data_IF_130048699022
#
_entry.id   IF_130048699022
#
_cell.length_a   1.000
_cell.length_b   1.000
_cell.length_c   1.000
_cell.angle_alpha   90.00
_cell.angle_beta   90.00
_cell.angle_gamma   90.00
#
_symmetry.space_group_name_H-M   'P 1'
#
loop_
_entity.id
_entity.type
_entity.pdbx_description
1 polymer ?
#
# COMPACT_ATOMS: atom_id res chain seq x y z
N UNK A 1 4.13 -26.31 -27.29
CA UNK A 1 6.04 -26.73 -27.39
C UNK A 1 6.36 -25.28 -26.52
N UNK A 2 6.76 -24.20 -27.07
CA UNK A 2 7.03 -23.34 -26.29
C UNK A 2 6.40 -22.98 -25.06
N UNK A 3 5.29 -22.53 -24.52
CA UNK A 3 4.37 -22.89 -23.04
C UNK A 3 4.62 -24.21 -22.12
N UNK A 4 4.99 -25.41 -22.79
CA UNK A 4 5.19 -26.54 -22.00
C UNK A 4 6.29 -26.43 -21.39
N UNK A 5 7.18 -26.15 -21.79
CA UNK A 5 8.62 -25.97 -21.90
C UNK A 5 9.33 -25.05 -20.79
N UNK A 6 8.14 -23.88 -20.95
CA UNK A 6 8.07 -22.73 -19.59
C UNK A 6 7.67 -22.80 -18.43
N UNK A 7 6.52 -23.60 -18.80
CA UNK A 7 5.57 -24.25 -17.49
C UNK A 7 6.35 -25.07 -16.77
N UNK A 8 6.91 -26.52 -17.01
CA UNK A 8 8.41 -26.71 -16.23
C UNK A 8 9.01 -26.23 -15.76
N UNK A 9 10.28 -25.11 -16.11
CA UNK A 9 10.65 -24.75 -15.61
C UNK A 9 10.37 -24.04 -14.81
N UNK A 10 9.39 -23.27 -14.84
CA UNK A 10 9.02 -22.47 -13.65
C UNK A 10 8.70 -23.35 -12.71
N UNK A 11 7.77 -24.85 -12.63
CA UNK A 11 7.69 -25.31 -11.67
C UNK A 11 9.16 -25.81 -11.09
N UNK A 12 9.95 -26.09 -11.62
CA UNK A 12 11.04 -26.85 -11.41
C UNK A 12 11.62 -25.44 -10.09
N UNK A 13 11.74 -24.13 -10.67
CA UNK A 13 12.50 -23.32 -10.13
C UNK A 13 11.58 -22.82 -8.64
N UNK A 14 10.28 -23.39 -8.42
CA UNK A 14 9.40 -22.98 -7.57
C UNK A 14 9.70 -24.20 -6.80
N UNK A 15 9.14 -25.23 -7.04
CA UNK A 15 10.09 -26.63 -6.27
C UNK A 15 10.95 -26.38 -5.67
N UNK A 16 12.34 -25.89 -6.10
CA UNK A 16 13.32 -25.81 -5.74
C UNK A 16 13.47 -24.75 -4.33
N UNK A 17 12.60 -23.26 -4.53
CA UNK A 17 12.86 -22.83 -3.61
C UNK A 17 11.69 -23.25 -2.17
N UNK A 18 10.94 -24.09 -2.76
CA UNK A 18 10.03 -24.98 -1.62
C UNK A 18 10.52 -26.00 -0.74
N UNK A 19 12.23 -26.35 -1.54
CA UNK A 19 12.71 -27.72 -0.83
C UNK A 19 13.69 -26.76 -0.01
N UNK A 20 14.11 -25.33 -0.71
CA UNK A 20 15.45 -24.55 0.13
C UNK A 20 14.75 -24.22 1.52
N UNK A 21 13.60 -23.38 1.65
CA UNK A 21 12.70 -23.45 2.53
C UNK A 21 12.44 -24.67 3.80
N UNK A 22 12.16 -25.43 3.12
CA UNK A 22 11.98 -26.86 3.81
C UNK A 22 13.33 -26.87 4.67
N UNK A 23 14.35 -26.87 4.02
CA UNK A 23 15.55 -27.64 4.58
C UNK A 23 16.19 -26.25 5.84
N UNK A 24 16.06 -25.00 5.76
CA UNK A 24 16.42 -23.83 6.60
C UNK A 24 15.30 -24.01 7.97
N UNK A 25 14.06 -24.39 7.29
CA UNK A 25 13.18 -24.77 8.19
C UNK A 25 13.43 -26.37 9.21
N UNK A 26 13.92 -27.48 8.89
CA UNK A 26 14.06 -28.84 9.10
C UNK A 26 14.53 -28.56 10.69
N UNK A 27 13.91 -29.28 12.01
CA UNK A 27 14.21 -29.33 12.94
C UNK A 27 15.19 -29.98 13.33
N UNK A 28 15.93 -30.43 12.62
CA UNK A 28 16.95 -31.89 12.49
C UNK A 28 17.96 -31.30 12.20
N UNK A 29 18.66 -29.69 11.93
CA UNK A 29 19.56 -29.22 11.78
C UNK A 29 19.55 -28.29 10.90
N UNK A 30 18.06 -27.77 10.81
CA UNK A 30 18.16 -26.25 9.85
C UNK A 30 18.50 -25.12 10.11
N UNK A 31 18.63 -23.96 10.22
CA UNK A 31 19.01 -22.51 10.60
C UNK A 31 18.53 -22.57 11.26
N UNK A 32 18.76 -22.06 12.82
CA UNK A 32 18.16 -21.70 13.95
C UNK A 32 17.41 -20.65 13.93
N UNK A 33 18.11 -19.34 13.23
CA UNK A 33 17.18 -18.11 13.29
C UNK A 33 15.62 -18.70 12.83
N UNK A 34 16.13 -19.04 11.62
CA UNK A 34 14.30 -19.32 10.68
C UNK A 34 13.66 -20.58 11.56
N UNK A 35 14.32 -21.45 12.07
CA UNK A 35 13.18 -22.00 12.80
C UNK A 35 12.84 -21.38 14.20
N UNK A 36 13.31 -20.16 14.80
CA UNK A 36 12.47 -19.66 15.78
C UNK A 36 11.30 -18.29 15.19
N UNK A 37 11.07 -18.13 13.88
CA UNK A 37 10.41 -17.45 13.67
C UNK A 37 9.02 -17.58 13.71
N UNK A 38 7.57 -17.29 13.45
CA UNK A 38 6.29 -17.08 13.70
C UNK A 38 5.86 -16.32 12.95
N UNK A 39 4.56 -16.81 12.66
CA UNK A 39 3.56 -15.86 11.64
C UNK A 39 4.23 -14.44 11.94
N UNK A 40 3.80 -14.33 13.52
CA UNK A 40 4.11 -12.46 13.95
C UNK A 40 5.30 -12.05 14.05
N UNK A 41 6.00 -13.04 13.81
CA UNK A 41 7.62 -12.32 13.62
C UNK A 41 7.88 -11.58 12.05
N UNK A 42 7.03 -12.59 11.38
CA UNK A 42 7.21 -12.25 9.89
C UNK A 42 6.70 -10.93 9.49
N UNK A 43 5.88 -10.63 10.02
CA UNK A 43 5.12 -9.65 9.57
C UNK A 43 5.80 -7.93 9.41
N UNK A 44 6.44 -7.57 9.71
CA UNK A 44 7.06 -6.39 9.86
C UNK A 44 8.33 -6.70 8.87
N UNK A 45 8.90 -7.73 8.35
CA UNK A 45 9.91 -8.16 7.35
C UNK A 45 8.75 -8.30 5.81
N UNK A 46 7.19 -8.78 5.60
CA UNK A 46 6.56 -8.84 4.72
C UNK A 46 5.82 -7.02 4.38
N UNK A 47 5.98 -6.12 5.55
CA UNK A 47 5.62 -4.74 5.25
C UNK A 47 7.08 -3.82 4.43
N UNK A 48 8.04 -4.54 5.09
CA UNK A 48 9.21 -3.62 4.81
C UNK A 48 9.29 -4.45 3.08
N UNK A 49 9.45 -5.41 2.86
CA UNK A 49 9.67 -5.56 1.31
C UNK A 49 8.56 -5.46 0.73
N UNK A 50 7.17 -5.29 1.07
CA UNK A 50 6.04 -4.86 -0.01
C UNK A 50 6.89 -3.07 -0.12
N UNK A 51 7.13 -2.39 0.42
CA UNK A 51 7.61 -0.74 0.48
C UNK A 51 9.16 -0.57 -0.44
N UNK A 52 9.90 -1.85 -0.32
CA UNK A 52 11.49 -1.97 -1.20
C UNK A 52 10.91 -2.41 -2.36
N UNK A 53 10.03 -3.30 -2.48
CA UNK A 53 9.73 -3.58 -4.32
C UNK A 53 8.45 -2.02 -4.61
N UNK A 54 7.68 -1.33 -3.71
CA UNK A 54 7.22 -0.14 -3.85
C UNK A 54 8.30 1.26 -4.97
N UNK A 55 9.16 1.13 -3.47
CA UNK A 55 10.65 2.32 -3.93
C UNK A 55 11.06 1.60 -5.19
N UNK A 56 11.75 0.60 -5.56
CA UNK A 56 12.18 0.13 -6.80
C UNK A 56 11.46 0.82 -7.63
N UNK A 57 9.83 0.80 -8.30
CA UNK A 57 9.21 1.39 -8.88
C UNK A 57 9.28 2.24 -8.82
N UNK A 58 8.58 3.43 -8.12
CA UNK A 58 8.99 4.62 -7.74
C UNK A 58 9.69 5.64 -8.02
N UNK A 59 11.04 4.64 -7.73
CA UNK A 59 12.53 4.97 -8.42
C UNK A 59 12.88 4.65 -9.90
N UNK A 60 12.44 3.46 -10.35
CA UNK A 60 12.77 3.13 -11.62
C UNK A 60 13.67 2.29 -11.59
N UNK A 61 14.38 2.00 -10.81
CA UNK A 61 15.24 1.22 -10.44
C UNK A 61 14.81 -0.53 -10.44
N UNK A 62 15.31 -0.87 -12.19
CA UNK A 62 14.85 -2.21 -12.24
C UNK A 62 15.71 -2.95 -12.37
N UNK A 63 17.17 -2.61 -11.71
CA UNK A 63 18.34 -4.00 -11.57
C UNK A 63 17.43 -4.50 -10.16
N UNK A 64 17.53 -3.37 -9.24
CA UNK A 64 16.70 -4.28 -7.64
C UNK A 64 15.38 -4.67 -7.80
N UNK A 65 14.24 -4.59 -8.41
CA UNK A 65 13.37 -5.09 -8.59
C UNK A 65 13.15 -6.50 -8.58
N UNK A 66 14.08 -7.25 -9.06
CA UNK A 66 13.98 -8.28 -9.07
C UNK A 66 14.13 -9.22 -8.40
N UNK A 67 14.72 -8.60 -7.14
CA UNK A 67 15.91 -8.66 -6.17
C UNK A 67 14.70 -9.04 -4.58
N UNK A 68 14.02 -7.30 -5.16
CA UNK A 68 12.63 -7.16 -3.63
C UNK A 68 11.44 -7.84 -4.00
N UNK A 69 11.39 -8.10 -5.38
CA UNK A 69 10.48 -9.37 -5.68
C UNK A 69 10.59 -10.94 -5.17
N UNK A 70 12.00 -11.10 -5.24
CA UNK A 70 12.37 -12.72 -4.65
C UNK A 70 12.14 -12.45 -2.93
N UNK A 71 12.59 -11.23 -1.80
CA UNK A 71 12.39 -10.99 -1.00
C UNK A 71 11.05 -11.11 -0.19
N UNK A 72 10.15 -10.49 -1.60
CA UNK A 72 8.48 -10.52 -1.20
C UNK A 72 7.95 -11.93 -1.32
N UNK A 73 8.24 -12.52 -2.33
CA UNK A 73 8.27 -14.28 -1.99
C UNK A 73 8.47 -15.02 -1.47
N UNK A 74 9.48 -15.01 -0.87
CA UNK A 74 10.72 -15.96 0.08
C UNK A 74 9.30 -15.24 1.20
N UNK A 75 8.76 -13.91 1.75
CA UNK A 75 7.93 -14.50 2.70
C UNK A 75 6.31 -15.13 2.64
N UNK A 76 6.02 -14.97 1.48
CA UNK A 76 5.14 -16.00 1.17
C UNK A 76 5.13 -17.57 1.46
N UNK A 77 6.07 -18.07 1.05
CA UNK A 77 6.85 -19.19 0.62
C UNK A 77 7.23 -19.44 2.39
N UNK A 78 7.68 -18.46 3.34
CA UNK A 78 7.51 -18.74 4.51
C UNK A 78 6.72 -19.21 5.24
N UNK A 79 5.76 -18.27 4.93
CA UNK A 79 4.24 -17.91 5.47
C UNK A 79 3.93 -19.77 5.60
N UNK A 80 3.70 -20.41 4.45
CA UNK A 80 3.09 -21.51 3.79
C UNK A 80 4.05 -22.58 4.55
N UNK A 81 4.96 -22.42 4.34
CA UNK A 81 6.01 -23.27 5.18
C UNK A 81 5.27 -23.48 7.07
N UNK A 82 5.75 -22.78 7.45
CA UNK A 82 4.64 -22.25 8.81
C UNK A 82 3.56 -23.05 9.04
N UNK A 83 2.77 -22.39 7.96
CA UNK A 83 1.29 -23.11 8.11
C UNK A 83 1.34 -24.75 7.93
N UNK A 84 2.05 -25.07 6.70
CA UNK A 84 2.38 -26.30 6.89
C UNK A 84 2.35 -27.43 8.00
N UNK A 85 3.80 -26.47 8.30
CA UNK A 85 4.27 -27.20 10.06
C UNK A 85 3.20 -27.77 11.20
N UNK A 86 2.29 -26.42 10.92
CA UNK A 86 0.55 -26.16 11.79
C UNK A 86 -0.09 -27.35 11.15
N UNK A 87 0.33 -27.97 9.86
CA UNK A 87 -0.85 -29.15 9.02
C UNK A 87 -2.52 -27.60 9.00
N UNK A 88 -2.30 -26.31 8.80
CA UNK A 88 -3.02 -25.89 8.28
C UNK A 88 -3.73 -25.52 7.14
N UNK A 89 -2.53 -25.31 6.18
CA UNK A 89 -2.75 -25.33 4.59
C UNK A 89 -1.04 -25.11 4.60
N UNK A 90 -0.50 -25.51 3.13
CA UNK A 90 0.30 -25.67 1.71
C UNK A 90 0.46 -24.47 0.86
N UNK A 91 1.48 -24.30 0.28
CA UNK A 91 1.44 -23.05 -0.43
C UNK A 91 0.95 -23.59 -1.50
N UNK A 92 0.69 -25.48 -2.26
CA UNK A 92 -0.37 -25.18 -3.32
C UNK A 92 -1.66 -25.19 -2.75
N UNK A 93 -2.25 -24.68 -1.52
CA UNK A 93 -3.63 -24.29 -1.19
C UNK A 93 -3.73 -23.17 -1.53
N UNK A 94 -2.63 -22.15 -1.34
CA UNK A 94 -2.67 -20.56 -1.39
C UNK A 94 -2.65 -20.58 -2.54
N UNK A 95 -1.79 -21.04 -3.59
CA UNK A 95 -2.35 -20.78 -4.91
C UNK A 95 -3.63 -21.50 -5.50
N UNK A 96 -3.69 -22.20 -5.18
CA UNK A 96 -5.45 -22.86 -5.77
C UNK A 96 -6.84 -21.76 -5.23
N UNK A 97 -6.40 -21.14 -4.28
CA UNK A 97 -7.11 -20.56 -3.57
C UNK A 97 -7.42 -19.46 -4.86
N UNK A 98 -6.15 -18.58 -4.48
CA UNK A 98 -5.70 -17.64 -5.78
C UNK A 98 -6.49 -17.50 -7.14
N UNK A 99 -5.64 -19.04 -8.00
CA UNK A 99 -6.83 -18.84 -9.14
C UNK A 99 -8.07 -19.05 -8.86
N UNK A 100 -8.78 -20.14 -8.23
CA UNK A 100 -10.37 -19.75 -7.99
C UNK A 100 -11.07 -18.34 -8.19
N UNK A 101 -10.27 -17.48 -7.56
CA UNK A 101 -10.46 -16.32 -7.18
C UNK A 101 -10.57 -15.01 -8.48
N UNK A 102 -8.79 -15.55 -8.81
CA UNK A 102 -8.77 -14.55 -9.94
C UNK A 102 -9.90 -14.89 -11.20
N UNK A 103 -9.96 -16.54 -11.70
CA UNK A 103 -11.02 -16.67 -12.27
C UNK A 103 -11.99 -16.64 -12.54
N UNK A 104 -12.75 -16.67 -11.45
CA UNK A 104 -14.26 -16.07 -10.87
C UNK A 104 -14.19 -14.60 -10.96
N UNK A 105 -13.51 -13.51 -10.45
CA UNK A 105 -13.51 -12.59 -10.58
C UNK A 105 -13.08 -11.98 -12.32
N UNK A 106 -12.61 -12.65 -13.27
CA UNK A 106 -12.68 -12.25 -14.34
C UNK A 106 -13.53 -12.92 -15.38
N UNK A 107 -15.17 -13.31 -15.29
CA UNK A 107 -15.40 -13.88 -16.29
C UNK A 107 -15.55 -13.65 -17.39
N UNK A 108 -15.05 -12.45 -17.59
CA UNK A 108 -15.17 -11.97 -19.19
C UNK A 108 -13.59 -11.96 -19.93
N UNK A 109 -12.72 -12.45 -19.18
CA UNK A 109 -11.54 -13.54 -19.42
C UNK A 109 -12.00 -14.45 -20.07
N UNK A 110 -12.40 -15.48 -18.69
CA UNK A 110 -12.39 -17.11 -18.65
C UNK A 110 -13.70 -17.53 -18.94
N UNK A 111 -14.72 -16.91 -19.12
CA UNK A 111 -16.07 -17.30 -19.46
C UNK A 111 -16.37 -17.12 -21.08
N UNK A 112 -17.23 -18.17 -21.77
CA UNK A 112 -17.61 -18.44 -23.17
C UNK A 112 -18.44 -17.12 -23.67
N UNK A 113 -19.30 -16.52 -22.87
CA UNK A 113 -19.73 -15.19 -23.67
C UNK A 113 -19.40 -13.93 -23.23
N UNK A 114 -18.64 -13.72 -24.70
CA UNK A 114 -18.08 -12.77 -24.69
C UNK A 114 -18.92 -11.05 -24.90
N UNK A 115 -19.35 -10.24 -24.58
CA UNK A 115 -19.28 -9.06 -25.42
C UNK A 115 -18.23 -7.86 -24.73
N UNK A 116 -17.33 -6.95 -25.46
CA UNK A 116 -17.11 -6.85 -24.91
C UNK A 116 -17.31 -5.35 -23.95
N UNK A 117 -16.85 -5.12 -23.08
CA UNK A 117 -16.97 -4.76 -21.97
C UNK A 117 -16.14 -3.12 -21.56
N UNK A 118 -16.85 -2.07 -21.53
CA UNK A 118 -16.10 -1.03 -21.67
C UNK A 118 -15.80 -0.57 -19.90
N UNK A 119 -15.27 0.21 -19.46
CA UNK A 119 -14.43 0.08 -17.97
C UNK A 119 -15.18 0.33 -17.09
N UNK A 120 -16.48 0.99 -17.49
CA UNK A 120 -17.47 1.04 -16.52
C UNK A 120 -17.99 -0.13 -16.03
N UNK A 121 -18.42 -0.81 -16.96
CA UNK A 121 -18.98 -2.08 -16.94
C UNK A 121 -18.21 -3.14 -16.18
N UNK A 122 -16.56 -3.07 -16.42
CA UNK A 122 -16.10 -4.16 -15.49
C UNK A 122 -15.42 -4.13 -14.10
N UNK A 123 -15.55 -1.91 -14.37
CA UNK A 123 -15.66 -1.72 -12.76
C UNK A 123 -16.85 -2.28 -12.04
N UNK A 124 -17.82 -2.28 -12.35
CA UNK A 124 -19.31 -2.38 -11.74
C UNK A 124 -19.16 -4.09 -11.37
N UNK A 125 -18.97 -4.73 -12.76
CA UNK A 125 -18.70 -6.16 -12.44
C UNK A 125 -17.47 -6.57 -11.18
N UNK A 126 -16.36 -5.76 -11.33
CA UNK A 126 -15.69 -6.35 -10.24
C UNK A 126 -16.37 -5.91 -8.74
N UNK A 127 -17.09 -4.23 -8.53
CA UNK A 127 -17.35 -4.30 -7.42
C UNK A 127 -18.48 -5.27 -6.73
N UNK A 128 -19.51 -5.60 -8.11
CA UNK A 128 -20.48 -6.49 -7.51
C UNK A 128 -20.00 -8.17 -7.20
N UNK A 129 -18.77 -8.37 -8.10
CA UNK A 129 -18.59 -9.48 -7.28
C UNK A 129 -18.19 -9.73 -6.14
N UNK A 130 -17.10 -8.47 -5.58
CA UNK A 130 -16.53 -8.67 -3.94
C UNK A 130 -17.60 -8.31 -3.45
N UNK A 131 -18.94 -7.45 -3.54
CA UNK A 131 -19.98 -8.06 -2.78
C UNK A 131 -20.60 -9.19 -2.38
N UNK A 132 -20.72 -9.99 -3.60
CA UNK A 132 -20.83 -10.96 -3.08
C UNK A 132 -20.37 -12.06 -2.65
N UNK A 133 -18.80 -12.05 -2.53
CA UNK A 133 -17.76 -12.66 -2.00
C UNK A 133 -18.10 -12.23 -0.48
N UNK A 134 -18.62 -10.95 -0.12
CA UNK A 134 -18.30 -10.55 1.36
C UNK A 134 -20.00 -11.48 1.96
N UNK A 135 -21.06 -10.98 1.51
CA UNK A 135 -22.33 -11.42 1.98
C UNK A 135 -22.32 -13.86 1.90
N UNK A 136 -21.09 -14.09 1.24
CA UNK A 136 -20.89 -15.39 1.17
C UNK A 136 -19.93 -15.98 2.52
N UNK A 137 -19.54 -15.12 2.99
CA UNK A 137 -18.79 -15.44 4.46
C UNK A 137 -19.56 -16.19 5.61
N UNK A 138 -19.61 -16.75 6.52
CA UNK A 138 -20.00 -17.33 7.46
C UNK A 138 -20.57 -16.14 8.20
N UNK A 139 -22.23 -16.40 8.38
CA UNK A 139 -22.84 -15.32 9.59
C UNK A 139 -22.35 -15.64 10.93
N UNK A 140 -21.94 -14.98 11.01
CA UNK A 140 -21.17 -15.27 12.77
C UNK A 140 -20.35 -14.04 13.00
N UNK A 141 -19.61 -13.46 12.12
CA UNK A 141 -18.71 -11.91 12.41
C UNK A 141 -19.72 -10.96 11.64
N UNK A 142 -20.16 -10.28 12.80
CA UNK A 142 -20.95 -9.05 13.23
C UNK A 142 -21.26 -8.14 11.41
N UNK A 143 -22.21 -7.98 11.51
CA UNK A 143 -22.24 -6.55 10.07
C UNK A 143 -21.24 -5.73 10.53
N UNK A 144 -19.98 -5.72 10.32
CA UNK A 144 -19.79 -4.47 10.95
C UNK A 144 -18.77 -3.97 8.85
N UNK A 145 -19.32 -2.54 8.76
CA UNK A 145 -18.87 -2.11 7.65
C UNK A 145 -17.74 -2.04 7.04
N UNK A 146 -16.66 -2.67 8.25
CA UNK A 146 -15.44 -2.39 8.15
C UNK A 146 -14.29 -3.65 8.43
N UNK A 147 -15.19 -4.60 8.45
CA UNK A 147 -14.24 -5.87 8.65
C UNK A 147 -13.23 -6.82 7.76
N UNK A 148 -13.17 -5.60 6.33
CA UNK A 148 -12.13 -6.44 5.41
C UNK A 148 -10.92 -4.86 5.07
N UNK A 149 -11.36 -4.42 6.52
CA UNK A 149 -9.74 -3.18 6.47
C UNK A 149 -8.93 -3.18 7.55
N UNK A 150 -7.89 -4.08 6.96
CA UNK A 150 -6.98 -4.47 7.80
C UNK A 150 -6.43 -3.11 8.58
N UNK A 151 -6.20 -3.17 10.25
CA UNK A 151 -5.83 -2.45 11.14
C UNK A 151 -4.32 -1.90 10.47
N UNK A 152 -3.56 -2.23 10.04
CA UNK A 152 -2.21 -2.28 9.87
C UNK A 152 -2.18 -1.67 8.81
N UNK A 153 -2.80 -1.26 7.85
CA UNK A 153 -3.22 -0.40 6.91
C UNK A 153 -2.80 1.10 7.53
N UNK A 154 -1.31 1.62 6.36
CA UNK A 154 -1.34 2.95 6.53
C UNK A 154 -2.59 4.11 6.59
N UNK A 155 -2.48 5.02 7.63
CA UNK A 155 -3.63 5.71 7.52
C UNK A 155 -4.56 6.24 6.55
N UNK A 156 -3.52 6.89 5.74
CA UNK A 156 -4.36 7.56 4.17
C UNK A 156 -4.53 6.52 3.35
N UNK A 157 -4.26 4.89 3.29
CA UNK A 157 -4.64 3.94 2.89
C UNK A 157 -5.70 3.27 3.20
N UNK A 158 -6.12 3.62 4.98
CA UNK A 158 -7.21 2.98 5.16
C UNK A 158 -8.20 3.87 5.34
N UNK A 159 -7.92 5.56 5.46
CA UNK A 159 -9.52 6.62 4.87
C UNK A 159 -9.35 6.76 4.01
N UNK A 160 -8.85 6.35 2.74
CA UNK A 160 -9.49 6.12 1.66
C UNK A 160 -10.73 4.74 1.43
N UNK A 161 -9.81 3.81 1.81
CA UNK A 161 -11.04 2.31 1.77
C UNK A 161 -11.98 2.88 2.54
N UNK A 162 -12.17 3.16 3.62
CA UNK A 162 -13.41 3.97 4.78
C UNK A 162 -13.99 4.53 3.82
N UNK A 163 -13.35 5.44 2.89
CA UNK A 163 -14.55 6.53 2.08
C UNK A 163 -15.03 5.76 0.81
N UNK A 164 -14.32 4.73 -0.04
CA UNK A 164 -14.63 3.89 -0.98
C UNK A 164 -16.08 3.06 -0.62
N UNK A 165 -15.86 2.86 0.73
CA UNK A 165 -16.75 1.81 1.56
C UNK A 165 -18.14 2.33 1.58
N UNK A 166 -18.33 3.44 2.09
CA UNK A 166 -19.48 4.33 2.40
C UNK A 166 -19.94 4.88 1.24
N UNK A 167 -19.21 5.41 0.02
CA UNK A 167 -19.35 5.75 -1.52
C UNK A 167 -20.14 4.63 -1.67
N UNK A 168 -19.62 3.37 -1.82
CA UNK A 168 -20.18 2.26 -2.13
C UNK A 168 -21.94 2.02 -1.79
N UNK A 169 -22.70 3.09 -0.60
CA UNK A 169 -23.84 2.50 -0.42
C UNK A 169 -24.22 4.06 -0.52
N UNK A 170 -23.66 4.73 -1.55
CA UNK A 170 -24.39 6.00 -1.58
C UNK A 170 -23.92 7.37 -1.00
N UNK A 171 -22.88 7.01 -0.25
CA UNK A 171 -22.72 8.24 0.79
C UNK A 171 -21.37 8.92 0.02
N UNK A 172 -21.57 9.86 -0.80
CA UNK A 172 -20.81 9.84 -1.22
C UNK A 172 -21.09 11.47 -2.18
N UNK A 173 -19.85 12.32 -2.69
CA UNK A 173 -20.35 13.72 -3.17
C UNK A 173 -20.50 13.73 -4.67
N UNK A 174 -21.04 13.92 -5.64
CA UNK A 174 -21.45 14.11 -6.79
C UNK A 174 -20.23 14.32 -7.71
N UNK A 175 -19.26 15.83 -7.13
CA UNK A 175 -17.75 16.06 -7.82
C UNK A 175 -16.80 16.23 -6.99
N UNK A 176 -15.68 16.57 -7.05
CA UNK A 176 -14.58 16.46 -6.23
C UNK A 176 -15.10 18.27 -5.75
N UNK A 177 -15.70 19.11 -6.20
CA UNK A 177 -16.40 20.31 -5.67
C UNK A 177 -16.78 20.28 -3.96
N UNK A 178 -17.45 19.36 -4.09
CA UNK A 178 -17.79 18.90 -2.46
C UNK A 178 -16.69 18.42 -1.53
N UNK A 179 -15.92 18.05 -1.84
CA UNK A 179 -15.01 17.16 -1.32
C UNK A 179 -13.79 18.27 -0.65
N UNK A 180 -13.58 19.20 -1.99
CA UNK A 180 -12.44 20.57 -1.69
C UNK A 180 -13.01 21.66 -0.27
N UNK A 181 -14.78 21.90 -0.76
CA UNK A 181 -15.38 22.73 0.42
C UNK A 181 -15.18 22.07 1.41
N UNK A 182 -15.96 20.90 1.45
CA UNK A 182 -14.89 20.44 2.97
C UNK A 182 -13.67 20.37 3.52
N UNK A 183 -12.74 20.48 2.46
CA UNK A 183 -11.38 21.05 3.30
C UNK A 183 -11.40 21.98 3.72
N UNK A 184 -11.83 23.05 2.83
CA UNK A 184 -11.72 24.73 3.57
C UNK A 184 -12.94 24.34 4.81
N UNK A 185 -13.38 23.86 5.19
CA UNK A 185 -14.36 24.04 6.01
C UNK A 185 -13.55 23.80 7.43
N UNK A 186 -12.88 22.38 7.59
CA UNK A 186 -12.01 21.66 8.30
C UNK A 186 -11.14 22.62 8.52
N UNK A 187 -10.65 23.34 7.67
CA UNK A 187 -9.42 24.22 7.71
C UNK A 187 -10.14 25.76 8.63
N UNK A 188 -10.82 25.90 8.58
CA UNK A 188 -11.67 27.05 9.90
C UNK A 188 -11.80 26.09 10.81
N UNK A 189 -12.11 25.07 11.24
CA UNK A 189 -12.71 23.93 12.08
C UNK A 189 -11.35 24.05 12.64
N UNK A 190 -10.32 23.53 12.24
CA UNK A 190 -8.61 23.51 12.82
C UNK A 190 -8.38 25.03 13.33
N UNK A 191 -8.97 26.26 12.27
CA UNK A 191 -8.27 27.73 13.06
C UNK A 191 -8.78 27.96 14.04
N UNK A 192 -10.20 27.67 14.69
CA UNK A 192 -10.94 28.11 15.55
C UNK A 192 -10.72 27.21 16.88
N UNK A 193 -9.92 25.82 16.68
CA UNK A 193 -9.70 24.98 17.70
C UNK A 193 -8.58 25.46 18.11
N UNK A 194 -7.51 26.13 17.40
CA UNK A 194 -6.06 26.10 17.87
C UNK A 194 -6.16 27.53 18.49
N UNK A 195 -6.81 28.28 18.44
CA UNK A 195 -7.01 29.71 18.95
C UNK A 195 -7.49 29.56 20.41
N UNK A 196 -8.40 28.54 20.23
CA UNK A 196 -8.90 28.41 21.89
C UNK A 196 -7.93 27.70 22.68
N UNK A 197 -7.45 26.42 21.63
CA UNK A 197 -6.44 25.54 22.97
C UNK A 197 -5.32 24.93 21.62
N UNK A 198 -4.54 25.31 21.00
CA UNK A 198 -3.64 24.64 20.08
C UNK A 198 -3.41 23.10 20.81
N UNK A 199 -2.98 22.50 22.00
CA UNK A 199 -2.47 21.38 22.71
C UNK A 199 -3.68 20.49 23.23
N UNK A 200 -4.92 20.54 22.63
CA UNK A 200 -6.14 20.37 23.28
C UNK A 200 -6.41 18.69 22.77
N UNK A 201 -6.91 18.04 22.81
CA UNK A 201 -7.58 16.57 22.53
C UNK A 201 -8.39 17.46 21.07
N UNK A 202 -9.48 18.04 21.46
CA UNK A 202 -10.41 18.39 20.09
C UNK A 202 -9.15 19.15 18.93
N UNK A 203 -8.38 20.06 19.35
CA UNK A 203 -7.42 20.41 18.08
C UNK A 203 -7.18 19.66 17.60
N UNK A 204 -6.07 18.32 18.26
CA UNK A 204 -6.29 17.05 17.57
C UNK A 204 -7.02 15.93 16.64
N UNK A 205 -8.23 16.62 17.17
CA UNK A 205 -9.21 15.76 16.70
C UNK A 205 -9.69 16.65 15.17
N UNK A 206 -9.79 17.77 15.08
CA UNK A 206 -9.87 18.51 14.25
C UNK A 206 -8.67 18.61 12.84
N UNK A 207 -7.50 18.46 13.58
CA UNK A 207 -6.05 18.39 12.51
C UNK A 207 -6.53 16.70 11.85
N UNK A 208 -7.32 15.94 12.57
CA UNK A 208 -7.28 14.55 11.80
C UNK A 208 -8.31 14.60 10.90
N UNK A 209 -9.55 15.24 11.35
CA UNK A 209 -10.87 15.35 9.98
C UNK A 209 -9.79 16.35 8.86
N UNK A 210 -9.54 17.09 9.03
CA UNK A 210 -8.64 17.92 7.66
C UNK A 210 -7.91 16.99 7.06
N UNK A 211 -6.87 16.07 7.54
CA UNK A 211 -6.47 15.14 7.00
C UNK A 211 -7.41 13.90 6.48
N UNK A 212 -8.28 13.55 6.65
CA UNK A 212 -9.36 12.79 6.62
C UNK A 212 -9.86 13.28 5.29
N UNK A 213 -10.26 14.78 5.42
CA UNK A 213 -11.27 15.47 4.24
C UNK A 213 -9.74 15.50 3.06
N UNK A 214 -8.76 15.68 3.19
CA UNK A 214 -7.86 15.71 2.08
C UNK A 214 -8.11 14.39 1.33
N UNK A 215 -7.90 13.24 2.12
CA UNK A 215 -7.99 12.36 1.36
C UNK A 215 -9.17 11.85 0.22
N UNK A 216 -10.08 12.68 0.87
CA UNK A 216 -11.77 12.20 -0.06
C UNK A 216 -11.20 12.79 -1.29
N UNK A 217 -10.56 14.48 -1.36
CA UNK A 217 -10.31 15.30 -2.55
C UNK A 217 -9.36 13.94 -3.30
N UNK A 218 -8.18 13.41 -2.84
CA UNK A 218 -7.46 12.71 -3.83
C UNK A 218 -8.26 11.70 -4.17
N UNK A 219 -9.46 11.12 -3.40
CA UNK A 219 -9.81 9.79 -4.32
C UNK A 219 -11.24 10.15 -4.62
N UNK A 220 -11.52 11.82 -5.26
CA UNK A 220 -12.37 12.17 -6.43
C UNK A 220 -11.79 12.42 -7.21
N UNK A 221 -10.03 12.79 -7.50
CA UNK A 221 -9.49 12.80 -8.47
C UNK A 221 -9.04 11.46 -8.92
N UNK A 222 -9.06 10.51 -8.34
CA UNK A 222 -8.45 8.76 -8.56
C UNK A 222 -7.32 9.08 -8.29
N UNK A 223 -6.74 9.40 -7.76
CA UNK A 223 -5.71 9.22 -6.63
C UNK A 223 -5.48 8.47 -5.79
N UNK A 224 -3.63 8.16 -5.66
CA UNK A 224 -3.83 7.32 -4.47
C UNK A 224 -2.97 8.32 -3.05
N UNK A 225 -3.79 8.75 -2.03
CA UNK A 225 -3.18 9.66 -1.03
C UNK A 225 -1.78 9.47 -0.53
N UNK A 226 -1.83 8.18 -0.24
CA UNK A 226 -0.61 7.58 0.19
C UNK A 226 0.74 7.87 -0.95
N UNK A 227 0.86 7.29 -1.71
CA UNK A 227 1.72 7.43 -2.71
C UNK A 227 1.90 8.92 -3.03
N UNK A 228 1.17 9.98 -3.26
CA UNK A 228 0.81 11.22 -2.88
C UNK A 228 1.54 11.80 -2.48
N UNK A 229 1.68 11.46 -1.08
CA UNK A 229 2.50 11.94 -0.02
C UNK A 229 3.78 11.56 -0.13
N UNK A 230 4.06 10.19 -0.35
CA UNK A 230 5.32 10.03 -0.50
C UNK A 230 6.32 10.58 -1.56
N UNK A 231 5.63 10.71 -2.88
CA UNK A 231 5.75 11.60 -3.68
C UNK A 231 6.62 13.04 -3.33
N UNK A 232 5.48 13.39 -2.38
CA UNK A 232 6.07 15.03 -2.23
C UNK A 232 7.03 14.92 -1.01
N UNK A 233 7.24 13.85 -0.30
CA UNK A 233 8.14 13.62 0.76
C UNK A 233 9.54 13.75 -0.19
N UNK A 234 9.86 12.59 -1.21
CA UNK A 234 10.37 12.12 -1.54
C UNK A 234 11.39 14.31 -2.77
N UNK A 235 10.69 14.51 -3.26
CA UNK A 235 10.69 15.74 -3.59
C UNK A 235 11.11 17.19 -2.79
N UNK A 236 10.64 16.82 -1.43
CA UNK A 236 11.08 17.93 -0.40
C UNK A 236 12.61 17.43 -0.03
N UNK A 237 12.77 16.24 0.09
CA UNK A 237 14.20 15.55 0.86
C UNK A 237 14.66 15.69 -0.47
N UNK A 238 14.95 15.58 -1.70
CA UNK A 238 15.61 15.92 -2.90
C UNK A 238 16.24 17.50 -2.92
N UNK A 239 15.24 18.17 -2.90
CA UNK A 239 15.35 19.22 -2.81
C UNK A 239 16.38 19.64 -1.57
N UNK A 240 15.64 19.32 -0.66
CA UNK A 240 16.36 20.07 0.97
C UNK A 240 17.91 19.69 0.97
N UNK A 241 18.18 18.54 0.01
CA UNK A 241 19.97 17.91 -0.19
C UNK A 241 20.32 19.05 -0.79
N UNK A 242 19.61 19.42 -2.00
CA UNK A 242 20.43 20.77 -2.89
C UNK A 242 20.69 21.76 -2.06
N UNK A 243 19.56 21.81 -1.49
CA UNK A 243 19.76 23.19 -0.61
C UNK A 243 21.05 22.77 0.36
N UNK A 244 21.09 22.01 0.99
CA UNK A 244 22.28 21.80 1.62
C UNK A 244 23.44 21.79 0.84
N UNK A 245 23.86 21.22 -0.31
CA UNK A 245 24.85 21.21 -1.09
C UNK A 245 25.26 22.74 -1.41
N UNK A 246 24.09 23.40 -1.61
CA UNK A 246 24.29 25.21 -2.40
C UNK A 246 24.44 25.97 -0.89
N UNK A 247 24.38 25.99 0.62
CA UNK A 247 24.88 26.24 1.27
C UNK A 247 26.21 25.84 1.17
N UNK A 248 26.84 24.63 1.59
CA UNK A 248 28.29 23.68 1.79
C UNK A 248 28.40 24.50 0.64
N UNK A 249 28.60 25.05 -0.70
CA UNK A 249 29.42 25.54 -1.81
C UNK A 249 29.64 27.06 -1.66
N UNK A 250 28.96 27.63 -0.64
CA UNK A 250 28.86 29.06 0.31
C UNK A 250 29.73 28.94 1.10
N UNK A 251 30.55 28.09 1.86
CA UNK A 251 31.05 27.92 3.15
C UNK A 251 30.65 27.51 4.25
N UNK A 252 29.11 27.68 4.07
CA UNK A 252 27.93 27.20 5.07
C UNK A 252 27.70 26.30 6.07
N UNK A 253 27.39 25.88 7.05
CA UNK A 253 27.21 25.13 7.28
C UNK A 253 25.11 24.86 7.51
N UNK A 254 25.04 23.97 7.51
CA UNK A 254 23.25 23.68 7.30
C UNK A 254 22.84 23.40 8.87
N UNK A 255 23.37 23.24 9.92
CA UNK A 255 23.61 23.21 11.63
C UNK A 255 23.53 25.08 11.84
N UNK A 256 24.20 25.40 11.49
CA UNK A 256 23.97 27.04 11.86
C UNK A 256 23.48 27.62 10.77
N UNK A 257 22.92 27.43 10.04
CA UNK A 257 22.30 28.26 9.04
C UNK A 257 20.65 29.08 9.42
N UNK A 258 20.50 30.01 9.46
CA UNK A 258 19.50 30.84 10.09
C UNK A 258 18.26 30.34 8.60
N UNK A 259 17.29 30.32 9.38
CA UNK A 259 16.16 29.97 8.30
C UNK A 259 15.97 31.22 7.06
N UNK A 260 16.02 31.94 7.43
CA UNK A 260 16.29 33.13 6.07
C UNK A 260 17.21 32.40 4.93
N UNK A 261 18.59 31.90 5.73
CA UNK A 261 19.50 31.83 4.58
C UNK A 261 18.92 29.90 3.60
N UNK A 262 18.28 29.33 4.77
CA UNK A 262 17.84 28.07 3.64
C UNK A 262 17.07 28.13 3.03
N UNK A 263 15.91 29.38 3.37
CA UNK A 263 14.72 29.57 2.68
C UNK A 263 15.26 30.58 1.46
N UNK A 264 15.94 31.30 1.42
CA UNK A 264 16.63 31.83 0.40
C UNK A 264 17.39 30.85 -0.39
N UNK A 265 18.13 29.91 -0.01
CA UNK A 265 18.84 28.67 -0.80
C UNK A 265 18.08 27.75 -1.42
N UNK A 266 16.60 27.67 -0.57
CA UNK A 266 15.19 26.97 -1.10
C UNK A 266 14.94 27.45 -2.40
N UNK A 267 14.65 28.82 -2.35
CA UNK A 267 14.37 29.32 -3.37
C UNK A 267 14.99 29.35 -4.70
N UNK A 268 16.75 29.77 -4.75
CA UNK A 268 17.54 29.31 -5.72
C UNK A 268 17.13 28.54 -6.38
N UNK A 269 17.03 27.36 -5.52
CA UNK A 269 16.76 26.00 -6.16
C UNK A 269 15.61 25.67 -6.87
N UNK A 270 14.60 26.32 -6.43
CA UNK A 270 13.32 26.08 -7.10
C UNK A 270 13.33 26.87 -8.35
N UNK A 271 14.00 28.18 -8.22
CA UNK A 271 14.33 28.58 -9.42
C UNK A 271 15.11 27.98 -10.78
N UNK A 272 16.00 27.00 -9.98
CA UNK A 272 16.67 25.90 -11.55
C UNK A 272 16.00 24.96 -11.33
N UNK A 273 15.22 24.42 -11.37
CA UNK A 273 14.57 23.42 -11.87
C UNK A 273 12.64 23.39 -11.91
N UNK A 274 12.52 24.62 -12.51
CA UNK A 274 11.64 25.05 -13.09
C UNK A 274 11.38 24.68 -14.42
#
# INVERSE_FOLDING_TARGET
MQNEGSNQANNEAISQLLEIMQTLRNPEGGCPWDLKQTFASIVPHTLEEAYEVADCIETNNLSDLKNELGDLLFQIVFYAQLAQEQQLFNFNDVVAQLNEKLVRRHPHVFSAQDTPKTDAELAAQWQAIKAQERAAKPQGQSSVLWQDIPNSLPSLTKAKKIQQRVAALGFDWPTYHGAIDKVSEEVEEVKEALAHDPYSDHTAEELGDLLFATVNVARHVKRDPEQLLRSANDKFSARFEKVQNYLIAQGKCIDSASLEEMDAAWDAIKKLNK
#
